data_IF_927782388753
#
_entry.id   IF_927782388753
#
_cell.length_a   1.000
_cell.length_b   1.000
_cell.length_c   1.000
_cell.angle_alpha   90.00
_cell.angle_beta   90.00
_cell.angle_gamma   90.00
#
_symmetry.space_group_name_H-M   'P 1'
#
loop_
_entity.id
_entity.type
_entity.pdbx_description
1 polymer ?
#
# COMPACT_ATOMS: atom_id res chain seq x y z
N UNK A 1 -10.79 2.18 -9.19
CA UNK A 1 -10.29 3.38 -9.79
C UNK A 1 -9.54 3.39 -11.08
N UNK A 2 -8.36 2.33 -11.16
CA UNK A 2 -7.47 2.56 -11.91
C UNK A 2 -7.48 1.50 -12.86
N UNK A 3 -8.82 0.56 -13.13
CA UNK A 3 -9.21 -0.41 -14.06
C UNK A 3 -9.22 -0.55 -15.24
N UNK A 4 -9.20 0.92 -16.04
CA UNK A 4 -8.89 1.27 -17.21
C UNK A 4 -7.67 1.70 -17.60
N UNK A 5 -6.84 1.29 -16.89
CA UNK A 5 -5.64 2.14 -16.99
C UNK A 5 -4.76 0.69 -17.26
N UNK A 6 -3.51 0.46 -18.52
CA UNK A 6 -2.67 -0.70 -18.92
C UNK A 6 -1.87 -0.92 -17.72
N UNK A 7 -1.86 -2.20 -16.92
CA UNK A 7 -1.00 -2.63 -15.71
C UNK A 7 -1.35 -2.25 -14.57
N UNK A 8 -2.73 -2.10 -14.82
CA UNK A 8 -3.62 -1.70 -13.24
C UNK A 8 -3.59 -1.78 -11.93
N UNK A 9 -3.34 -3.56 -11.95
CA UNK A 9 -3.37 -4.49 -11.03
C UNK A 9 -2.13 -4.15 -10.38
N UNK A 10 -0.92 -4.31 -11.10
CA UNK A 10 0.34 -3.91 -10.68
C UNK A 10 0.92 -2.49 -10.61
N UNK A 11 -0.11 -1.96 -11.07
CA UNK A 11 0.49 -0.60 -9.89
C UNK A 11 -0.38 -0.30 -8.74
N UNK A 12 -1.46 -1.31 -8.71
CA UNK A 12 -2.36 -1.36 -7.50
C UNK A 12 -1.30 -1.48 -6.51
N UNK A 13 -0.65 -3.34 -6.83
CA UNK A 13 0.34 -3.89 -6.19
C UNK A 13 1.43 -2.89 -5.74
N UNK A 14 2.13 -1.80 -6.37
CA UNK A 14 2.94 -1.12 -6.02
C UNK A 14 2.41 -0.14 -5.15
N UNK A 15 0.92 0.31 -5.09
CA UNK A 15 0.30 1.29 -4.34
C UNK A 15 0.32 0.23 -2.99
N UNK A 16 -0.19 -0.85 -2.98
CA UNK A 16 -0.60 -1.51 -1.61
C UNK A 16 0.72 -1.61 -1.25
N UNK A 17 1.82 -2.14 -1.53
CA UNK A 17 3.05 -2.06 -0.52
C UNK A 17 3.72 -0.90 -0.08
N UNK A 18 3.15 0.13 -0.96
CA UNK A 18 4.01 1.57 -0.45
C UNK A 18 3.29 1.99 0.93
N UNK A 19 1.86 1.61 0.72
CA UNK A 19 0.77 2.38 1.96
C UNK A 19 1.31 0.86 2.93
N UNK A 20 1.03 -0.34 2.70
CA UNK A 20 0.87 -1.34 3.89
C UNK A 20 2.70 -1.54 4.74
N UNK A 21 3.85 -1.23 3.48
CA UNK A 21 5.19 -1.29 4.05
C UNK A 21 5.35 0.12 4.96
N UNK A 22 4.56 1.34 4.73
CA UNK A 22 4.58 2.42 5.65
C UNK A 22 4.33 2.26 7.12
N UNK A 23 3.35 1.32 7.33
CA UNK A 23 3.03 0.81 8.33
C UNK A 23 3.27 -0.17 9.24
N UNK A 24 3.90 -0.44 7.97
CA UNK A 24 4.37 -2.21 9.04
C UNK A 24 6.01 -2.19 9.24
N UNK A 25 6.94 -1.06 8.35
CA UNK A 25 7.87 -0.64 8.30
C UNK A 25 9.24 -2.20 7.93
N UNK A 26 8.10 -2.94 7.45
CA UNK A 26 8.91 -4.30 6.92
C UNK A 26 8.63 -4.79 5.28
N UNK A 27 9.50 -4.37 4.61
CA UNK A 27 9.36 -5.03 2.92
C UNK A 27 9.11 -6.61 3.07
N UNK A 28 9.16 -7.60 3.79
CA UNK A 28 8.97 -8.71 3.77
C UNK A 28 7.56 -8.91 3.98
N UNK A 29 7.14 -8.44 5.02
CA UNK A 29 5.62 -8.07 5.31
C UNK A 29 4.68 -7.44 3.92
N UNK A 30 5.36 -6.56 3.53
CA UNK A 30 4.60 -6.08 2.34
C UNK A 30 4.42 -6.67 1.55
N UNK A 31 5.81 -7.22 1.18
CA UNK A 31 5.50 -8.41 -0.16
C UNK A 31 4.77 -9.18 -0.28
N UNK A 32 4.68 -10.23 1.13
CA UNK A 32 3.95 -11.20 1.69
C UNK A 32 2.55 -11.03 1.58
N UNK A 33 2.36 -9.84 2.26
CA UNK A 33 0.57 -9.40 2.21
C UNK A 33 0.04 -9.10 1.53
N UNK A 34 0.66 -7.99 0.78
CA UNK A 34 -0.02 -7.55 -0.48
C UNK A 34 0.47 -8.35 -2.20
N UNK A 35 1.31 -9.49 -1.82
CA UNK A 35 1.58 -10.29 -3.24
C UNK A 35 0.26 -11.74 -2.67
N UNK A 36 0.46 -11.87 -1.79
CA UNK A 36 -0.59 -12.58 -1.48
C UNK A 36 -1.86 -12.55 -1.97
N UNK A 37 -2.40 -11.09 -1.99
CA UNK A 37 -3.93 -11.15 -2.00
C UNK A 37 -4.07 -10.56 -3.93
N UNK A 38 -2.79 -9.99 -4.56
CA UNK A 38 -2.64 -9.12 -5.53
C UNK A 38 -2.64 -10.29 -6.52
N UNK A 39 -1.77 -11.70 -6.29
CA UNK A 39 -1.01 -12.52 -7.38
C UNK A 39 -2.47 -13.58 -7.79
N UNK A 40 -3.50 -13.72 -7.22
CA UNK A 40 -4.29 -14.77 -7.79
C UNK A 40 -5.22 -13.31 -9.27
N UNK A 41 -5.60 -12.27 -8.57
CA UNK A 41 -5.88 -11.21 -8.97
C UNK A 41 -5.61 -11.25 -10.35
N UNK A 42 -3.85 -10.86 -10.39
CA UNK A 42 -3.09 -10.71 -11.46
C UNK A 42 -2.87 -12.13 -12.25
N UNK A 43 -2.91 -13.31 -11.59
CA UNK A 43 -3.23 -14.35 -12.51
C UNK A 43 -4.82 -14.47 -13.34
N UNK A 44 -5.48 -14.55 -12.99
CA UNK A 44 -7.15 -14.19 -13.28
C UNK A 44 -7.06 -13.46 -14.89
N UNK A 45 -6.31 -12.31 -14.26
CA UNK A 45 -6.32 -11.23 -15.52
C UNK A 45 -4.80 -11.66 -16.62
N UNK A 46 -4.59 -12.62 -16.48
CA UNK A 46 -3.31 -13.46 -17.59
C UNK A 46 -2.38 -12.33 -17.06
N UNK A 47 -1.71 -11.67 -16.28
CA UNK A 47 -0.57 -10.77 -16.06
C UNK A 47 0.51 -12.49 -15.62
N UNK A 48 2.11 -12.22 -16.53
CA UNK A 48 3.31 -12.75 -16.31
C UNK A 48 3.31 -13.10 -14.85
N UNK A 49 3.33 -14.20 -14.40
CA UNK A 49 4.02 -14.67 -12.84
C UNK A 49 5.48 -13.54 -12.59
N UNK A 50 6.28 -13.67 -13.53
CA UNK A 50 7.46 -13.81 -13.52
C UNK A 50 7.53 -11.91 -13.02
N UNK A 51 6.47 -11.50 -13.76
CA UNK A 51 6.37 -9.78 -13.71
C UNK A 51 5.81 -9.42 -12.94
N UNK A 52 4.79 -9.99 -12.16
CA UNK A 52 3.91 -10.18 -11.10
C UNK A 52 4.98 -10.04 -10.13
N UNK A 53 5.40 -11.27 -9.97
CA UNK A 53 6.44 -10.92 -8.78
C UNK A 53 7.56 -10.03 -8.74
N UNK A 54 8.24 -10.08 -9.68
CA UNK A 54 8.83 -8.70 -9.41
C UNK A 54 8.71 -7.14 -9.14
N UNK A 55 7.30 -6.72 -9.75
CA UNK A 55 6.45 -5.65 -9.44
C UNK A 55 6.16 -6.06 -8.33
N UNK A 56 5.96 -6.93 -7.21
CA UNK A 56 5.52 -7.19 -5.84
C UNK A 56 7.16 -6.63 -5.00
N UNK A 57 8.02 -7.70 -5.36
CA UNK A 57 9.14 -7.56 -4.85
C UNK A 57 9.88 -6.38 -5.17
N UNK A 58 9.97 -5.80 -5.90
CA UNK A 58 11.03 -4.33 -6.31
C UNK A 58 10.17 -2.83 -5.51
N UNK A 59 8.81 -3.49 -5.62
CA UNK A 59 8.04 -2.13 -5.23
C UNK A 59 8.05 -2.16 -3.10
N UNK A 60 8.38 -3.46 -2.84
CA UNK A 60 7.98 -3.65 -1.54
C UNK A 60 9.22 -2.83 -0.20
N UNK A 61 9.80 -2.58 -0.81
CA UNK A 61 11.06 -1.80 0.06
C UNK A 61 10.34 -0.21 -0.02
N UNK A 62 9.48 0.40 -0.62
CA UNK A 62 8.88 1.19 -1.16
C UNK A 62 8.45 2.14 0.56
N UNK A 63 7.34 0.94 1.16
CA UNK A 63 6.74 1.56 2.30
C UNK A 63 7.72 2.14 3.34
N UNK A 64 9.06 1.28 2.99
CA UNK A 64 9.43 1.08 3.87
C UNK A 64 10.70 3.02 4.37
N UNK A 65 10.63 3.36 3.13
CA UNK A 65 11.14 4.59 2.84
C UNK A 65 10.42 6.04 3.29
N UNK A 66 9.01 5.60 3.05
CA UNK A 66 7.87 6.48 3.18
C UNK A 66 7.70 6.28 4.94
N UNK A 67 7.76 7.66 5.75
CA UNK A 67 7.08 7.86 7.21
C UNK A 67 5.18 7.31 7.07
N UNK A 68 5.44 7.00 8.43
CA UNK A 68 5.97 6.37 9.84
C UNK A 68 6.85 5.20 9.65
N UNK A 69 7.09 5.01 9.20
CA UNK A 69 8.56 3.70 9.27
C UNK A 69 8.66 3.24 10.68
N UNK A 70 9.11 2.37 11.37
CA UNK A 70 9.16 1.85 12.11
C UNK A 70 11.03 1.99 12.89
N UNK A 71 11.67 2.00 11.32
CA UNK A 71 13.09 2.34 10.95
C UNK A 71 13.24 3.84 11.31
N UNK A 72 12.68 4.95 11.12
CA UNK A 72 12.79 6.21 11.53
C UNK A 72 12.14 6.77 12.53
N UNK A 73 11.63 5.99 13.58
CA UNK A 73 10.98 6.04 14.76
C UNK A 73 11.79 5.90 16.07
N UNK A 74 12.63 4.34 15.30
CA UNK A 74 13.39 4.30 16.13
C UNK A 74 14.90 5.46 16.59
N UNK A 75 15.06 6.25 15.01
CA UNK A 75 15.98 7.24 14.91
C UNK A 75 15.67 8.31 15.13
N UNK A 76 14.58 8.63 15.62
CA UNK A 76 13.85 9.99 16.66
C UNK A 76 14.45 11.44 15.92
N UNK A 77 14.44 11.37 14.77
CA UNK A 77 14.71 12.75 14.15
C UNK A 77 13.61 13.16 13.09
N UNK A 78 12.82 13.78 13.68
CA UNK A 78 11.74 14.50 12.60
C UNK A 78 12.12 14.96 11.11
N UNK A 79 13.69 15.23 10.94
CA UNK A 79 14.28 15.38 9.48
C UNK A 79 14.30 14.50 8.85
N UNK A 80 14.38 13.28 9.50
CA UNK A 80 14.66 11.88 8.89
C UNK A 80 13.24 11.48 8.37
N UNK A 81 12.43 11.44 9.10
CA UNK A 81 11.00 11.73 8.69
C UNK A 81 10.13 12.09 7.28
N UNK A 82 10.76 13.61 7.28
CA UNK A 82 10.49 14.42 6.23
C UNK A 82 10.99 14.12 4.49
N UNK A 83 12.38 13.71 5.21
CA UNK A 83 13.66 13.25 4.08
C UNK A 83 13.03 11.85 3.28
N UNK A 84 12.42 10.94 4.02
CA UNK A 84 12.18 9.70 3.22
C UNK A 84 10.82 9.28 2.50
N UNK A 85 10.15 11.02 2.40
CA UNK A 85 8.94 11.20 1.45
C UNK A 85 9.21 11.27 -0.09
N UNK A 86 10.59 12.08 0.13
CA UNK A 86 11.00 12.63 -1.43
C UNK A 86 11.58 10.95 -2.46
N UNK A 87 12.53 10.16 -1.45
CA UNK A 87 12.66 9.30 -2.09
C UNK A 87 12.07 8.03 -2.58
N UNK A 88 10.90 8.04 -1.50
CA UNK A 88 10.14 7.04 -1.39
C UNK A 88 8.92 7.41 -2.50
N UNK A 89 8.69 8.59 -2.89
CA UNK A 89 7.61 8.32 -3.66
C UNK A 89 7.94 8.70 -4.74
N UNK A 90 9.61 8.78 -4.99
CA UNK A 90 10.27 8.43 -6.20
C UNK A 90 10.46 7.22 -6.74
N UNK A 91 10.72 6.22 -5.77
CA UNK A 91 11.04 5.51 -6.13
C UNK A 91 9.28 4.21 -6.66
N UNK A 92 8.38 4.63 -5.87
CA UNK A 92 6.84 4.09 -6.41
C UNK A 92 6.62 4.51 -7.82
N UNK A 93 6.97 5.72 -8.13
CA UNK A 93 6.87 7.08 -9.29
C UNK A 93 7.42 5.72 -10.22
N UNK A 94 8.75 5.24 -10.14
CA UNK A 94 9.16 4.70 -11.58
C UNK A 94 9.26 3.26 -11.54
N UNK A 95 8.69 2.74 -10.04
CA UNK A 95 7.89 1.19 -10.79
C UNK A 95 6.44 1.20 -11.12
N UNK A 96 5.62 1.92 -10.64
CA UNK A 96 4.30 2.50 -11.29
C UNK A 96 4.77 2.49 -12.84
N UNK A 97 5.75 3.45 -14.02
CA UNK A 97 6.08 3.92 -14.64
C UNK A 97 6.71 2.66 -15.44
N UNK A 98 6.93 1.71 -15.22
CA UNK A 98 7.41 0.73 -15.24
C UNK A 98 6.52 -0.35 -15.54
N UNK A 99 5.79 -0.49 -14.51
CA UNK A 99 4.50 -1.40 -14.63
C UNK A 99 3.18 -0.59 -15.78
N UNK A 100 2.91 0.16 -16.10
CA UNK A 100 2.63 1.60 -17.26
C UNK A 100 2.77 0.47 -18.27
N UNK A 101 3.96 1.23 -18.95
CA UNK A 101 4.66 0.53 -20.07
C UNK A 101 4.92 -0.83 -20.01
N UNK A 102 5.16 -1.76 -19.33
CA UNK A 102 4.79 -3.04 -19.38
C UNK A 102 3.87 -3.91 -19.52
N UNK A 103 2.47 -3.42 -18.85
CA UNK A 103 1.11 -3.35 -19.06
C UNK A 103 0.82 -3.23 -20.41
N UNK A 104 1.09 -1.51 -20.75
CA UNK A 104 0.84 -1.43 -22.41
C UNK A 104 1.45 -2.19 -23.26
N UNK A 105 2.60 -2.68 -23.08
CA UNK A 105 3.02 -3.50 -24.36
C UNK A 105 2.97 -5.03 -24.49
N UNK A 106 1.87 -5.02 -23.36
CA UNK A 106 1.75 -6.76 -23.14
C UNK A 106 0.15 -6.58 -23.01
N UNK A 107 -0.92 -5.25 -22.92
CA UNK A 107 -2.02 -6.02 -23.47
C UNK A 107 -2.97 -6.18 -21.71
N UNK A 108 -2.09 -5.51 -20.52
CA UNK A 108 -2.64 -5.94 -19.85
C UNK A 108 -3.82 -4.81 -19.44
N UNK A 109 -5.06 -5.41 -19.97
CA UNK A 109 -6.31 -4.67 -19.61
C UNK A 109 -7.36 -5.35 -18.53
N UNK A 110 -7.56 -4.57 -17.39
CA UNK A 110 -8.46 -5.42 -16.87
C UNK A 110 -10.02 -5.05 -17.11
N UNK A 111 -9.93 -6.97 -17.58
CA UNK A 111 -11.59 -7.43 -18.40
C UNK A 111 -12.80 -6.80 -17.62
N UNK A 112 -13.57 -5.66 -18.49
CA UNK A 112 -14.69 -4.72 -17.76
C UNK A 112 -15.32 -5.58 -16.72
N UNK A 113 -15.49 -5.54 -15.54
CA UNK A 113 -16.86 -6.02 -14.96
C UNK A 113 -17.15 -4.53 -14.90
N UNK A 114 -18.62 -4.15 -14.81
CA UNK A 114 -19.08 -3.00 -14.81
C UNK A 114 -18.80 -2.32 -13.54
N UNK A 115 -17.75 -1.49 -13.30
CA UNK A 115 -17.50 -0.65 -12.10
C UNK A 115 -18.96 0.35 -12.37
N UNK A 116 -20.02 -0.10 -11.49
CA UNK A 116 -20.96 1.31 -11.11
C UNK A 116 -20.80 1.96 -10.37
N UNK A 117 -20.99 3.06 -10.35
CA UNK A 117 -19.98 4.37 -9.39
C UNK A 117 -21.04 4.06 -7.92
N UNK A 118 -22.27 3.25 -8.07
CA UNK A 118 -22.70 3.14 -6.53
C UNK A 118 -21.45 1.59 -5.90
N UNK A 119 -20.87 1.01 -6.54
CA UNK A 119 -19.64 0.22 -6.28
C UNK A 119 -18.63 0.82 -5.71
N UNK A 120 -17.85 1.52 -6.50
CA UNK A 120 -16.62 2.24 -6.34
C UNK A 120 -16.68 3.28 -4.91
N UNK A 121 -18.33 4.22 -5.08
CA UNK A 121 -18.48 4.48 -3.48
C UNK A 121 -18.91 3.74 -2.62
N UNK A 122 -19.16 2.26 -2.44
CA UNK A 122 -19.22 1.49 -1.29
C UNK A 122 -17.84 1.19 -0.99
N UNK A 123 -16.78 0.59 -2.03
CA UNK A 123 -15.69 0.37 -1.40
C UNK A 123 -14.92 1.44 -1.10
N UNK A 124 -15.14 2.54 -1.33
CA UNK A 124 -14.34 3.75 -0.72
C UNK A 124 -14.56 3.56 0.77
N UNK A 125 -16.33 3.38 0.95
CA UNK A 125 -17.20 3.92 1.93
C UNK A 125 -16.34 2.66 2.92
N UNK A 126 -16.61 1.67 2.30
CA UNK A 126 -16.27 -0.41 3.25
C UNK A 126 -14.50 0.29 3.67
N UNK A 127 -13.55 0.68 2.81
CA UNK A 127 -12.29 1.42 3.19
C UNK A 127 -11.92 2.05 4.21
N UNK A 128 -12.73 3.14 4.50
CA UNK A 128 -12.75 4.23 5.23
C UNK A 128 -12.24 3.94 6.77
N UNK A 129 -12.93 2.64 7.41
CA UNK A 129 -12.19 2.43 8.85
C UNK A 129 -11.15 1.67 9.05
N UNK A 130 -10.30 1.48 7.93
CA UNK A 130 -9.30 0.84 7.46
C UNK A 130 -7.95 2.11 7.25
N UNK A 131 -8.58 3.18 6.71
CA UNK A 131 -7.65 4.08 6.73
C UNK A 131 -7.37 4.83 7.81
N UNK A 132 -8.72 4.77 8.31
CA UNK A 132 -9.24 6.13 9.59
C UNK A 132 -7.75 5.54 10.73
N UNK A 133 -7.63 4.28 10.90
CA UNK A 133 -6.17 3.51 11.66
C UNK A 133 -4.84 4.39 11.31
N UNK A 134 -4.76 4.43 9.84
CA UNK A 134 -3.66 5.10 9.49
C UNK A 134 -3.68 6.54 9.87
N UNK A 135 -4.74 7.48 10.09
CA UNK A 135 -4.64 8.92 10.47
C UNK A 135 -4.72 8.80 11.84
N UNK A 136 -4.97 7.79 12.84
CA UNK A 136 -5.12 7.99 14.50
C UNK A 136 -3.40 7.79 14.76
N UNK A 137 -2.72 6.63 14.14
CA UNK A 137 -1.27 6.09 14.21
C UNK A 137 -0.54 7.52 13.83
N UNK A 138 -0.49 8.14 12.67
CA UNK A 138 -0.07 9.05 12.35
C UNK A 138 0.17 10.57 12.95
N UNK A 139 -1.49 10.85 13.02
CA UNK A 139 -1.65 11.93 13.71
C UNK A 139 -1.59 11.81 15.04
N UNK A 140 -1.60 10.80 15.95
CA UNK A 140 -1.01 10.73 17.64
C UNK A 140 0.20 10.61 17.96
N UNK A 141 1.43 10.18 16.44
CA UNK A 141 3.01 10.41 16.79
C UNK A 141 3.33 11.40 16.72
N UNK A 142 2.67 12.04 15.46
CA UNK A 142 2.92 13.54 15.25
C UNK A 142 2.98 14.63 16.27
N UNK A 143 1.43 14.56 16.63
CA UNK A 143 1.21 15.48 17.82
C UNK A 143 1.87 15.27 19.43
N UNK A 144 2.37 14.18 19.42
CA UNK A 144 2.92 13.63 20.60
C UNK A 144 2.12 13.25 21.39
N UNK A 145 0.81 12.93 21.10
CA UNK A 145 0.07 12.11 22.42
C UNK A 145 0.16 10.59 22.34
N UNK A 146 1.15 10.08 21.17
CA UNK A 146 1.10 8.85 21.56
C UNK A 146 2.96 8.36 20.82
N UNK A 147 4.05 7.85 22.07
CA UNK A 147 4.73 7.05 21.44
C UNK A 147 5.03 6.01 20.37
N UNK A 148 5.97 5.55 20.09
CA UNK A 148 5.33 4.36 18.45
C UNK A 148 4.71 3.19 19.29
N UNK A 149 5.47 3.14 20.59
CA UNK A 149 4.96 1.63 21.16
C UNK A 149 3.35 1.67 21.43
N UNK A 150 3.23 2.45 21.70
CA UNK A 150 1.97 2.72 22.17
C UNK A 150 1.08 2.89 21.49
N UNK A 151 1.38 3.56 20.05
CA UNK A 151 0.96 3.36 18.51
C UNK A 151 0.27 2.03 18.12
N UNK A 152 1.24 1.25 18.66
CA UNK A 152 1.36 -0.35 18.08
C UNK A 152 0.19 -0.91 19.40
N UNK A 153 0.05 -0.51 20.20
CA UNK A 153 -0.67 -1.09 21.35
C UNK A 153 -2.43 -0.47 20.64
N UNK A 154 -2.35 0.79 20.21
CA UNK A 154 -3.92 1.28 20.09
C UNK A 154 -4.00 1.19 18.68
N UNK A 155 -3.50 0.46 17.58
CA UNK A 155 -3.55 -0.79 16.73
C UNK A 155 -3.80 -1.65 16.90
N UNK A 156 -3.29 -2.39 17.44
CA UNK A 156 -3.75 -3.70 17.82
C UNK A 156 -5.77 -3.80 18.58
N UNK A 157 -5.72 -2.21 19.29
CA UNK A 157 -7.05 -2.62 19.90
C UNK A 157 -7.96 -2.11 19.06
N UNK A 158 -7.42 -1.01 18.18
CA UNK A 158 -8.41 -0.90 16.98
C UNK A 158 -8.99 -1.77 16.16
N UNK A 159 -7.57 -2.50 15.31
CA UNK A 159 -8.10 -3.90 14.56
C UNK A 159 -8.78 -4.77 15.21
N UNK A 160 -8.62 -5.09 16.77
CA UNK A 160 -9.47 -5.75 17.19
C UNK A 160 -11.18 -5.04 16.83
N UNK A 161 -11.18 -3.90 17.46
CA UNK A 161 -12.85 -3.74 17.49
C UNK A 161 -13.57 -3.92 15.77
N UNK A 162 -12.76 -3.29 14.97
CA UNK A 162 -12.90 -3.57 13.39
C UNK A 162 -13.33 -4.92 13.01
N UNK A 163 -12.28 -5.91 13.45
CA UNK A 163 -13.04 -7.70 13.04
C UNK A 163 -13.69 -8.05 14.00
N UNK A 164 -14.53 -7.43 15.11
CA UNK A 164 -15.33 -7.94 15.83
C UNK A 164 -16.90 -7.18 15.07
N UNK A 165 -16.57 -5.69 14.39
CA UNK A 165 -17.81 -5.03 14.38
C UNK A 165 -17.91 -4.60 12.70
N UNK A 166 -16.63 -4.94 11.78
CA UNK A 166 -16.87 -5.05 10.23
C UNK A 166 -16.63 -6.39 9.73
#
# INVERSE_FOLDING_TARGET
>A
VLGKVPGSLAMTNIAGNAMFGSISGSGIAAATAIGGVMQPLEDEQGYDRAFSAAANVASAPVGQLIPPTASFIVFSAARLLMAGWIPGLLWALLCMIVAFVYGKKHGYVVKREHLTSKIVLKTIWDAIPSLFLIVIIIGGILSGYFTPTEASGVAVVYAFILSVFV
#
